data_IF_393522221872
#
_entry.id   IF_393522221872
#
_cell.length_a   1.000
_cell.length_b   1.000
_cell.length_c   1.000
_cell.angle_alpha   90.00
_cell.angle_beta   90.00
_cell.angle_gamma   90.00
#
_symmetry.space_group_name_H-M   'P 1'
#
loop_
_entity.id
_entity.type
_entity.pdbx_description
1 polymer ?
#
# COMPACT_ATOMS: atom_id res chain seq x y z
N UNK A 1 -6.82 4.23 14.78
CA UNK A 1 -6.30 3.62 14.06
C UNK A 1 -6.15 4.49 12.84
N UNK A 2 -4.93 4.60 12.38
CA UNK A 2 -4.80 5.37 10.93
C UNK A 2 -4.90 4.15 9.74
N UNK A 3 -5.79 4.72 9.08
CA UNK A 3 -6.30 3.66 7.99
C UNK A 3 -5.72 4.08 6.28
N UNK A 4 -4.95 3.33 5.67
CA UNK A 4 -4.75 3.95 4.41
C UNK A 4 -5.50 3.31 3.59
N UNK A 5 -6.47 3.85 1.98
CA UNK A 5 -6.64 3.07 0.98
C UNK A 5 -5.83 3.10 -0.51
N UNK A 6 -5.64 1.82 -0.77
CA UNK A 6 -5.23 1.80 -2.28
C UNK A 6 -6.49 1.58 -3.27
N UNK A 7 -6.51 2.22 -4.18
CA UNK A 7 -6.88 1.74 -5.48
C UNK A 7 -6.77 0.13 -5.91
N UNK A 8 -8.10 -0.24 -6.40
CA UNK A 8 -7.54 -2.08 -6.11
C UNK A 8 -7.02 -2.23 -7.69
N UNK A 9 -6.90 -1.67 -8.94
CA UNK A 9 -6.66 -1.40 -10.07
C UNK A 9 -5.02 -1.52 -9.68
N UNK A 10 -4.61 -0.04 -9.07
CA UNK A 10 -3.06 -0.01 -8.58
C UNK A 10 -2.89 -1.15 -8.18
N UNK A 11 -3.02 -1.83 -6.78
CA UNK A 11 -2.60 -2.54 -6.70
C UNK A 11 -2.79 -4.09 -6.64
N UNK A 12 -3.75 -4.24 -8.15
CA UNK A 12 -3.39 -5.41 -8.91
C UNK A 12 -2.35 -4.91 -9.49
N UNK A 13 -2.09 -4.21 -10.43
CA UNK A 13 -0.58 -3.87 -11.33
C UNK A 13 0.63 -4.51 -10.20
N UNK A 14 0.51 -3.83 -8.89
CA UNK A 14 1.40 -4.64 -7.84
C UNK A 14 1.34 -6.37 -7.72
N UNK A 15 0.22 -7.07 -7.73
CA UNK A 15 0.28 -8.47 -7.68
C UNK A 15 0.81 -8.90 -8.50
N UNK A 16 0.29 -8.73 -9.64
CA UNK A 16 0.40 -9.30 -11.58
C UNK A 16 1.71 -9.23 -11.88
N UNK A 17 2.58 -8.49 -11.06
CA UNK A 17 3.59 -8.56 -11.89
C UNK A 17 4.61 -9.70 -11.99
N UNK A 18 5.45 -10.33 -13.42
CA UNK A 18 5.93 -11.34 -13.16
C UNK A 18 6.89 -11.69 -11.73
N UNK A 19 6.67 -12.94 -11.15
CA UNK A 19 7.21 -13.59 -10.10
C UNK A 19 6.87 -12.52 -8.67
N UNK A 20 5.75 -12.11 -9.02
CA UNK A 20 5.29 -11.47 -7.49
C UNK A 20 4.20 -12.68 -6.81
N UNK A 21 4.68 -13.20 -5.56
CA UNK A 21 4.15 -14.09 -4.80
C UNK A 21 3.21 -13.44 -3.67
N UNK A 22 3.86 -12.29 -3.06
CA UNK A 22 3.18 -11.11 -2.17
C UNK A 22 3.24 -9.99 -2.11
N UNK A 23 2.69 -9.41 -1.01
CA UNK A 23 3.28 -7.55 -1.09
C UNK A 23 3.69 -7.12 0.12
N UNK A 24 4.98 -6.83 0.78
CA UNK A 24 5.33 -6.54 1.71
C UNK A 24 4.23 -4.90 1.89
N UNK A 25 3.79 -3.87 2.65
CA UNK A 25 3.69 -2.86 3.23
C UNK A 25 4.73 -2.24 4.03
N UNK A 26 5.31 -0.79 3.82
CA UNK A 26 6.20 -0.08 4.63
C UNK A 26 5.26 0.76 5.26
N UNK A 27 5.00 1.73 6.52
CA UNK A 27 5.05 2.80 6.69
C UNK A 27 6.35 3.90 6.03
N UNK A 28 5.83 5.01 6.00
CA UNK A 28 6.65 6.29 5.30
C UNK A 28 6.13 7.54 5.88
N UNK A 29 6.75 8.56 5.83
CA UNK A 29 6.20 9.89 5.61
C UNK A 29 5.86 10.64 4.09
N UNK A 30 4.81 11.19 4.04
CA UNK A 30 4.46 11.99 2.83
C UNK A 30 5.41 13.23 2.68
N UNK A 31 5.24 14.20 1.63
CA UNK A 31 6.54 15.23 1.55
C UNK A 31 5.53 16.04 2.35
N UNK A 32 4.46 16.45 3.47
CA UNK A 32 3.59 16.97 4.10
C UNK A 32 4.64 16.37 5.23
N UNK A 33 5.07 15.14 5.63
CA UNK A 33 5.39 14.93 6.95
C UNK A 33 4.17 13.97 7.63
N UNK A 34 3.49 13.41 6.69
CA UNK A 34 1.60 12.87 7.12
C UNK A 34 2.20 11.23 7.26
N UNK A 35 2.05 9.99 8.31
CA UNK A 35 1.95 9.17 7.93
C UNK A 35 1.16 8.12 6.79
N UNK A 36 1.83 7.82 5.96
CA UNK A 36 1.68 6.95 4.63
C UNK A 36 1.56 5.65 4.49
N UNK A 37 1.85 4.75 3.63
CA UNK A 37 1.93 3.39 3.34
C UNK A 37 2.76 3.17 2.10
N UNK A 38 3.60 2.46 2.26
CA UNK A 38 4.22 2.09 0.34
C UNK A 38 4.44 0.57 0.71
N UNK A 39 3.37 -0.21 -0.38
CA UNK A 39 3.50 -1.36 -1.19
C UNK A 39 4.18 -1.43 -2.24
N UNK A 40 4.88 -2.92 -1.88
CA UNK A 40 5.64 -3.11 -2.89
C UNK A 40 5.83 -4.90 -3.18
N UNK A 41 5.79 -4.97 -4.66
CA UNK A 41 5.29 -6.34 -4.77
C UNK A 41 6.92 -7.30 -3.92
N UNK A 42 7.13 -9.02 -3.75
CA UNK A 42 7.53 -9.71 -2.83
C UNK A 42 7.80 -10.94 -3.87
N UNK A 43 8.94 -11.09 -4.30
CA UNK A 43 9.71 -12.33 -5.01
C UNK A 43 9.00 -13.41 -4.59
N UNK A 44 9.47 -15.08 -5.06
CA UNK A 44 9.81 -16.05 -4.66
C UNK A 44 10.61 -16.19 -3.72
N UNK A 45 12.29 -15.20 -3.81
CA UNK A 45 12.84 -15.39 -3.01
C UNK A 45 12.30 -14.68 -1.15
N UNK A 46 11.73 -14.15 -0.86
CA UNK A 46 10.80 -13.04 -0.24
C UNK A 46 11.38 -11.86 -0.31
N UNK A 47 12.49 -11.28 -1.25
CA UNK A 47 13.10 -9.98 -1.78
C UNK A 47 11.93 -9.21 -2.31
N UNK A 48 11.90 -7.81 -1.76
CA UNK A 48 11.18 -6.81 -2.42
C UNK A 48 11.69 -6.50 -4.05
N UNK A 49 10.65 -6.47 -4.93
CA UNK A 49 10.81 -6.37 -5.97
C UNK A 49 10.95 -4.48 -6.54
N UNK A 50 11.86 -4.16 -5.94
CA UNK A 50 12.39 -2.40 -6.31
C UNK A 50 12.13 -2.05 -7.33
N UNK A 51 12.48 -2.95 -8.64
CA UNK A 51 12.49 -2.64 -10.23
C UNK A 51 11.09 -2.88 -10.62
N UNK A 52 10.19 -3.24 -9.79
CA UNK A 52 8.67 -2.99 -10.79
C UNK A 52 7.98 -2.34 -10.27
N UNK A 53 6.61 -2.05 -10.51
CA UNK A 53 5.60 -1.49 -9.39
C UNK A 53 5.79 -1.24 -8.00
N UNK A 54 5.47 -0.15 -7.85
CA UNK A 54 5.88 0.26 -6.32
C UNK A 54 4.74 1.39 -6.11
N UNK A 55 3.67 1.59 -4.76
CA UNK A 55 2.58 1.67 -4.48
C UNK A 55 3.04 2.80 -3.67
N UNK A 56 3.38 4.38 -3.96
CA UNK A 56 4.12 5.10 -2.69
C UNK A 56 2.64 6.49 -2.26
N UNK A 57 1.33 5.73 -3.01
CA UNK A 57 -0.06 7.09 -3.18
C UNK A 57 -0.97 6.77 -2.39
N UNK A 58 -0.54 5.97 -1.22
CA UNK A 58 -1.91 5.79 -0.58
C UNK A 58 -3.10 6.69 0.07
N UNK A 59 -4.48 6.84 0.07
CA UNK A 59 -5.72 7.82 0.68
C UNK A 59 -5.49 7.56 1.91
N UNK A 60 -5.09 8.86 2.53
CA UNK A 60 -5.16 8.54 4.11
C UNK A 60 -6.56 8.91 4.40
N UNK A 61 -6.71 8.42 5.59
CA UNK A 61 -8.33 8.35 6.67
C UNK A 61 -8.06 9.86 7.45
N UNK A 62 -8.70 10.33 7.91
CA UNK A 62 -9.72 10.28 7.85
C UNK A 62 -10.68 10.74 6.57
N UNK A 63 -10.55 11.70 5.41
CA UNK A 63 -11.59 12.20 4.02
C UNK A 63 -11.66 11.01 3.44
N UNK A 64 -10.99 9.80 3.24
CA UNK A 64 -11.48 9.04 2.33
C UNK A 64 -12.02 7.62 2.93
N UNK A 65 -11.99 7.17 4.41
CA UNK A 65 -12.28 6.27 5.33
C UNK A 65 -13.91 6.00 5.38
N UNK A 66 -13.80 4.69 5.53
CA UNK A 66 -15.45 4.17 5.96
C UNK A 66 -16.09 4.90 6.86
N UNK A 67 -17.09 5.41 6.62
CA UNK A 67 -18.23 5.99 7.30
C UNK A 67 -18.53 5.08 8.53
N UNK A 68 -18.92 3.90 8.37
CA UNK A 68 -18.93 2.76 9.17
C UNK A 68 -17.94 1.45 9.08
N UNK A 69 -17.01 1.96 10.46
CA UNK A 69 -15.94 0.90 10.26
C UNK A 69 -15.70 0.90 11.87
N UNK A 70 -16.00 -0.82 12.33
CA UNK A 70 -16.07 -1.14 13.49
C UNK A 70 -14.17 -0.83 14.14
N UNK A 71 -12.98 -0.73 13.34
CA UNK A 71 -11.74 -1.31 12.95
C UNK A 71 -11.37 0.89 13.34
N UNK A 72 -11.95 1.87 12.94
CA UNK A 72 -12.06 3.02 13.04
C UNK A 72 -12.76 3.81 14.27
N UNK A 73 -11.75 3.74 15.35
CA UNK A 73 -11.78 4.06 16.91
C UNK A 73 -11.07 4.93 16.93
#
# INVERSE_FOLDING_TARGET
>A
TIACRIDNSAYQEVMTQPGCVGVRTYFALNAQSELTIVAVGVDDNGDDMTNGVLLNRAYGCPAECATNSPLIV
#
